data_IF_628641940968
#
_entry.id   IF_628641940968
#
_cell.length_a   1.000
_cell.length_b   1.000
_cell.length_c   1.000
_cell.angle_alpha   90.00
_cell.angle_beta   90.00
_cell.angle_gamma   90.00
#
_symmetry.space_group_name_H-M   'P 1'
#
loop_
_entity.id
_entity.type
_entity.pdbx_description
1 polymer ?
#
# COMPACT_ATOMS: atom_id res chain seq x y z
N UNK A 1 -1.77 -3.96 -3.25
CA UNK A 1 -2.34 -3.17 -4.06
C UNK A 1 -1.90 -3.42 -5.58
N UNK A 2 -2.36 -4.28 -6.84
CA UNK A 2 -1.84 -4.18 -7.86
C UNK A 2 -3.08 -4.03 -8.96
N UNK A 3 -2.81 -3.28 -9.98
CA UNK A 3 -3.48 -2.70 -11.21
C UNK A 3 -2.36 -3.07 -12.74
N UNK A 4 -2.61 -3.80 -13.73
CA UNK A 4 -1.96 -3.91 -15.10
C UNK A 4 -2.18 -2.65 -15.31
N UNK A 5 -0.76 -2.02 -15.83
CA UNK A 5 0.10 -1.02 -16.04
C UNK A 5 -0.28 -0.82 -18.31
N UNK A 6 -0.43 -2.06 -18.86
CA UNK A 6 -0.10 -1.87 -19.52
C UNK A 6 1.44 -2.54 -20.47
N UNK A 7 1.60 -3.31 -21.57
CA UNK A 7 2.57 -3.44 -22.00
C UNK A 7 3.48 -4.39 -21.49
N UNK A 8 3.11 -5.47 -20.22
CA UNK A 8 3.79 -6.19 -19.27
C UNK A 8 3.78 -5.78 -17.80
N UNK A 9 3.14 -4.57 -17.83
CA UNK A 9 4.02 -4.39 -16.36
C UNK A 9 2.41 -3.81 -15.31
N UNK A 10 3.08 -4.35 -14.32
CA UNK A 10 2.33 -4.12 -13.23
C UNK A 10 2.63 -2.85 -12.22
N UNK A 11 1.44 -2.13 -11.81
CA UNK A 11 1.33 -1.29 -10.57
C UNK A 11 1.51 -1.83 -9.52
N UNK A 12 1.70 -0.96 -8.60
CA UNK A 12 1.74 -1.84 -7.34
C UNK A 12 1.76 -0.54 -6.33
N UNK A 13 0.68 -0.70 -5.05
CA UNK A 13 0.75 0.17 -4.06
C UNK A 13 0.53 -0.29 -3.01
N UNK A 14 0.56 0.54 -1.91
CA UNK A 14 0.42 -0.12 -0.18
C UNK A 14 0.59 -1.48 0.12
N UNK A 15 0.17 -1.78 1.18
CA UNK A 15 0.65 -3.35 1.81
C UNK A 15 1.18 -2.59 3.31
N UNK A 16 1.17 -3.55 4.45
CA UNK A 16 2.12 -3.50 5.54
C UNK A 16 3.31 -3.40 5.46
N UNK A 17 3.96 -2.81 6.84
CA UNK A 17 5.80 -3.52 6.79
C UNK A 17 5.46 -4.93 6.76
N UNK A 18 6.42 -5.57 6.36
CA UNK A 18 6.57 -7.05 6.33
C UNK A 18 7.30 -7.18 7.74
N UNK A 19 8.12 -6.74 7.73
CA UNK A 19 8.54 -7.10 9.23
C UNK A 19 8.24 -7.17 10.44
N UNK A 20 7.57 -6.10 10.73
CA UNK A 20 6.27 -5.40 11.59
C UNK A 20 5.65 -6.66 11.57
N UNK A 21 4.94 -7.16 10.06
CA UNK A 21 3.55 -7.83 10.28
C UNK A 21 3.91 -9.47 10.63
N UNK A 22 5.10 -9.52 9.98
CA UNK A 22 5.52 -11.22 10.65
C UNK A 22 6.03 -11.10 12.28
N UNK A 23 6.66 -10.07 12.72
CA UNK A 23 6.93 -10.26 14.10
C UNK A 23 5.40 -10.04 15.28
N UNK A 24 4.20 -9.72 14.69
CA UNK A 24 3.12 -9.86 14.72
C UNK A 24 2.64 -11.38 14.80
N UNK A 25 2.43 -11.98 13.68
CA UNK A 25 1.96 -13.23 13.63
C UNK A 25 2.74 -14.33 14.14
N UNK A 26 4.54 -14.07 14.68
CA UNK A 26 4.97 -14.86 15.27
C UNK A 26 4.62 -14.39 17.02
N UNK A 27 4.13 -13.82 17.18
CA UNK A 27 3.39 -13.60 18.66
C UNK A 27 4.62 -12.56 19.38
N UNK A 28 5.44 -11.75 18.36
CA UNK A 28 6.18 -10.87 19.34
C UNK A 28 5.83 -9.98 20.41
N UNK A 29 4.53 -9.42 19.72
CA UNK A 29 3.75 -8.11 20.52
C UNK A 29 1.92 -9.31 21.12
N UNK A 30 2.02 -8.81 21.97
CA UNK A 30 0.59 -9.09 22.70
C UNK A 30 -0.78 -8.61 21.84
N UNK A 31 -1.47 -9.07 21.51
CA UNK A 31 -2.50 -9.14 20.73
C UNK A 31 -3.05 -7.10 20.44
N UNK A 32 -3.25 -6.42 21.91
CA UNK A 32 -3.43 -5.23 22.32
C UNK A 32 -2.44 -4.69 22.10
N UNK A 33 -1.09 -4.77 22.14
CA UNK A 33 0.05 -3.70 22.10
C UNK A 33 -0.18 -3.52 20.11
N UNK A 34 0.01 -4.83 19.81
CA UNK A 34 0.40 -4.48 18.37
C UNK A 34 -0.52 -3.72 17.56
N UNK A 35 -1.75 -3.66 18.58
CA UNK A 35 -2.90 -2.67 18.02
C UNK A 35 -3.25 -0.87 19.02
N UNK A 36 -2.34 -0.84 19.41
CA UNK A 36 -2.45 0.19 20.11
C UNK A 36 -1.52 1.05 19.09
N UNK A 37 -0.43 1.26 18.57
CA UNK A 37 0.33 2.11 18.09
C UNK A 37 -0.13 2.76 17.35
N UNK A 38 0.41 4.23 16.91
CA UNK A 38 -0.06 5.30 16.26
C UNK A 38 0.24 4.74 14.59
N UNK A 39 -0.16 5.37 13.58
CA UNK A 39 -0.57 4.65 12.10
C UNK A 39 1.25 4.81 11.78
N UNK A 40 1.85 5.72 11.98
CA UNK A 40 3.15 5.87 11.39
C UNK A 40 3.99 4.68 12.04
N UNK A 41 4.12 4.08 13.09
CA UNK A 41 4.96 2.85 13.34
C UNK A 41 4.68 1.71 13.15
N UNK A 42 3.45 1.35 12.56
CA UNK A 42 3.34 0.19 11.18
C UNK A 42 4.21 0.76 10.15
N UNK A 43 4.38 1.86 9.38
CA UNK A 43 5.25 1.88 8.48
C UNK A 43 4.46 1.45 7.00
N UNK A 44 3.17 1.39 6.99
CA UNK A 44 2.55 0.86 5.75
C UNK A 44 3.55 1.84 4.41
N UNK A 45 3.40 0.64 3.44
CA UNK A 45 4.07 1.48 2.33
C UNK A 45 3.64 2.67 1.16
N UNK A 46 4.63 3.01 1.51
CA UNK A 46 4.04 4.63 0.63
C UNK A 46 4.25 4.96 -0.68
N UNK A 47 5.19 3.46 -0.96
CA UNK A 47 5.76 3.83 -2.38
C UNK A 47 4.84 3.26 -3.52
N UNK A 48 4.80 3.60 -4.59
CA UNK A 48 4.14 3.11 -5.95
C UNK A 48 5.61 2.62 -6.73
N UNK A 49 5.41 1.23 -6.85
CA UNK A 49 5.79 0.62 -7.53
C UNK A 49 5.13 0.25 -8.79
N UNK A 50 6.47 -0.24 -9.86
CA UNK A 50 6.05 -0.74 -11.21
C UNK A 50 7.23 -1.78 -11.54
N UNK A 51 6.22 -3.05 -12.03
CA UNK A 51 6.69 -4.15 -11.95
C UNK A 51 7.12 -4.36 -13.55
N UNK A 52 8.02 -5.22 -14.19
CA UNK A 52 8.07 -4.62 -15.82
C UNK A 52 8.40 -7.05 -16.02
N UNK A 53 7.50 -6.97 -16.01
CA UNK A 53 7.49 -9.13 -16.61
C UNK A 53 8.44 -8.94 -17.53
N UNK A 54 9.29 -8.59 -18.38
CA UNK A 54 9.69 -8.86 -19.53
C UNK A 54 11.34 -8.75 -19.24
N UNK A 55 11.49 -7.47 -18.00
CA UNK A 55 13.01 -7.54 -17.07
C UNK A 55 12.98 -7.71 -15.95
N UNK A 56 11.97 -8.58 -15.22
CA UNK A 56 12.00 -8.84 -14.06
C UNK A 56 12.43 -7.46 -13.28
N UNK A 57 11.84 -6.68 -12.94
CA UNK A 57 12.60 -5.45 -12.78
C UNK A 57 10.95 -5.21 -12.09
N UNK A 58 11.67 -4.56 -11.15
CA UNK A 58 11.40 -3.31 -9.94
C UNK A 58 11.71 -1.58 -10.29
N UNK A 59 10.96 -0.69 -10.58
CA UNK A 59 10.98 0.57 -11.04
C UNK A 59 10.32 1.52 -9.54
N UNK A 60 10.90 2.10 -8.36
CA UNK A 60 9.68 2.97 -7.55
C UNK A 60 9.39 4.63 -8.36
N UNK A 61 8.06 4.47 -8.65
CA UNK A 61 7.58 5.61 -9.65
C UNK A 61 7.45 6.46 -8.50
N UNK A 62 7.01 6.80 -7.30
CA UNK A 62 7.15 8.18 -6.26
C UNK A 62 7.06 7.53 -4.80
N UNK A 63 6.68 8.46 -4.17
CA UNK A 63 6.09 7.77 -2.49
C UNK A 63 5.00 8.81 -2.00
N UNK A 64 3.93 8.01 -2.21
CA UNK A 64 2.77 8.66 -1.40
C UNK A 64 1.68 8.28 0.11
N UNK A 65 2.02 9.32 0.75
CA UNK A 65 1.24 9.23 1.95
C UNK A 65 0.04 8.71 1.86
N UNK A 66 -1.03 9.42 0.88
CA UNK A 66 -2.10 8.69 0.98
C UNK A 66 -1.83 7.11 0.17
N UNK A 67 -0.69 6.92 0.02
CA UNK A 67 -0.95 5.63 -0.45
C UNK A 67 -0.74 3.98 0.26
N UNK A 68 -0.07 4.65 1.54
CA UNK A 68 -0.01 4.00 2.55
C UNK A 68 -1.41 3.29 3.09
N UNK A 69 -1.96 2.03 2.87
CA UNK A 69 -2.95 1.42 2.78
C UNK A 69 -2.71 0.13 2.55
N UNK A 70 -3.59 -0.40 3.82
CA UNK A 70 -3.20 -1.89 3.52
C UNK A 70 -5.02 -2.28 3.29
N UNK A 71 -5.24 -2.87 2.30
CA UNK A 71 -6.48 -3.45 2.10
C UNK A 71 -7.54 -2.83 1.04
N UNK A 72 -6.99 -1.80 0.42
CA UNK A 72 -7.44 -0.90 0.19
C UNK A 72 -7.88 -1.30 -1.43
N UNK A 73 -9.11 -0.49 -2.28
CA UNK A 73 -9.27 -1.15 -3.86
C UNK A 73 -8.09 0.24 -4.43
N UNK A 74 -8.03 -0.59 -5.40
CA UNK A 74 -6.75 0.29 -6.90
C UNK A 74 -7.86 0.55 -8.07
N UNK A 75 -7.76 1.30 -8.78
CA UNK A 75 -8.77 1.89 -9.74
C UNK A 75 -8.12 2.30 -11.09
N UNK A 76 -8.29 2.02 -12.02
CA UNK A 76 -8.07 3.67 -12.90
C UNK A 76 -9.10 3.31 -13.92
N UNK A 77 -9.24 4.85 -14.21
CA UNK A 77 -9.87 5.32 -15.03
C UNK A 77 -9.59 5.86 -16.74
N UNK A 78 -8.33 5.48 -17.04
CA UNK A 78 -7.65 5.60 -18.03
C UNK A 78 -6.84 7.32 -18.30
N UNK A 79 -7.59 8.18 -17.66
CA UNK A 79 -6.86 8.93 -17.36
C UNK A 79 -6.03 9.24 -15.59
N UNK A 80 -6.23 8.60 -14.84
CA UNK A 80 -5.86 8.86 -13.59
C UNK A 80 -6.00 7.36 -12.63
N UNK A 81 -4.89 7.34 -11.00
CA UNK A 81 -4.83 6.47 -10.42
C UNK A 81 -5.56 6.28 -9.40
N UNK A 82 -6.50 5.65 -8.71
CA UNK A 82 -7.24 6.14 -7.45
C UNK A 82 -7.32 5.03 -6.30
N UNK A 83 -7.07 5.24 -5.31
CA UNK A 83 -6.66 4.95 -4.08
C UNK A 83 -7.98 4.89 -3.44
N UNK A 84 -8.97 4.22 -3.30
CA UNK A 84 -10.20 3.46 -2.31
C UNK A 84 -10.25 2.82 -1.35
N UNK A 85 -10.63 3.87 0.11
CA UNK A 85 -11.07 3.07 1.38
C UNK A 85 -9.18 3.04 1.96
N UNK A 86 -9.13 1.32 2.72
CA UNK A 86 -8.34 0.69 3.27
C UNK A 86 -8.10 0.99 4.67
N UNK A 87 -7.10 0.73 5.24
CA UNK A 87 -6.68 0.00 6.25
C UNK A 87 -5.71 1.50 6.70
N UNK A 88 -5.62 2.64 7.57
CA UNK A 88 -5.05 3.45 7.81
C UNK A 88 -3.65 2.70 8.74
N UNK A 89 -3.94 1.62 9.48
CA UNK A 89 -3.52 0.94 10.58
C UNK A 89 -4.53 -0.31 10.86
N UNK A 90 -3.78 -1.23 11.55
CA UNK A 90 -4.77 -2.75 11.79
C UNK A 90 -5.94 -2.22 12.19
N UNK A 91 -7.07 -2.74 11.57
CA UNK A 91 -8.72 -2.35 12.68
C UNK A 91 -9.13 -0.93 12.06
N UNK A 92 -8.46 0.05 11.34
CA UNK A 92 -8.51 1.43 11.34
C UNK A 92 -9.01 1.97 10.28
N UNK A 93 -9.89 1.74 9.31
CA UNK A 93 -10.03 2.39 7.84
C UNK A 93 -10.50 3.65 8.01
N UNK A 94 -10.25 4.31 6.71
CA UNK A 94 -11.05 5.31 6.18
C UNK A 94 -11.77 5.58 4.95
N UNK A 95 -12.79 6.24 4.46
CA UNK A 95 -13.57 6.14 3.74
C UNK A 95 -13.10 6.99 2.34
N UNK A 96 -11.73 7.74 2.71
CA UNK A 96 -10.96 8.10 1.72
C UNK A 96 -10.56 7.77 0.16
N UNK A 97 -11.42 8.26 -0.96
CA UNK A 97 -10.67 8.22 -2.50
C UNK A 97 -9.71 9.08 -2.69
N UNK A 98 -8.54 8.64 -2.75
CA UNK A 98 -7.49 9.51 -3.08
C UNK A 98 -7.02 9.39 -4.58
N UNK A 99 -7.05 10.26 -6.09
CA UNK A 99 -6.33 10.06 -6.98
C UNK A 99 -5.00 10.49 -6.84
N UNK A 100 -4.30 9.33 -7.01
CA UNK A 100 -2.54 9.34 -7.22
C UNK A 100 -1.96 10.71 -8.07
N UNK A 101 -1.26 11.77 -7.73
CA UNK A 101 -0.91 12.69 -8.62
C UNK A 101 0.85 12.62 -9.00
N UNK A 102 1.26 12.09 -9.98
CA UNK A 102 2.78 12.02 -9.91
C UNK A 102 2.75 13.62 -10.39
N UNK A 103 3.63 14.35 -9.30
CA UNK A 103 4.46 15.91 -9.71
C UNK A 103 5.05 15.91 -10.49
#
# INVERSE_FOLDING_TARGET
>A
MALPAGDGKILCAGGVNKDIFLKALKGEYAGPEYLSHPKEWYHFNRKVLLYDTATDAWQVLGDFEQGARAGAAFAADGSAYYILNGELKPGIRTPQITRLKWR
#
